data_IF_040723203334
#
_entry.id   IF_040723203334
#
_cell.length_a   1.000
_cell.length_b   1.000
_cell.length_c   1.000
_cell.angle_alpha   90.00
_cell.angle_beta   90.00
_cell.angle_gamma   90.00
#
_symmetry.space_group_name_H-M   'P 1'
#
loop_
_entity.id
_entity.type
_entity.pdbx_description
1 polymer ?
#
# COMPACT_ATOMS: atom_id res chain seq x y z
N UNK A 1 32.35 8.68 28.73
CA UNK A 1 30.46 9.07 29.32
C UNK A 1 29.77 8.73 28.11
N UNK A 2 29.21 9.29 27.06
CA UNK A 2 28.44 9.25 25.83
C UNK A 2 28.25 7.48 25.54
N UNK A 3 28.93 7.11 26.13
CA UNK A 3 29.33 5.59 25.89
C UNK A 3 27.73 4.62 27.26
N UNK A 4 28.14 5.55 28.05
CA UNK A 4 27.49 5.00 29.23
C UNK A 4 25.68 5.27 29.13
N UNK A 5 25.61 6.69 28.42
CA UNK A 5 24.16 7.12 28.13
C UNK A 5 23.77 6.17 27.32
N UNK A 6 25.08 5.89 25.96
CA UNK A 6 24.26 5.46 24.97
C UNK A 6 23.28 3.53 25.39
N UNK A 7 24.57 2.95 26.38
CA UNK A 7 24.12 1.96 26.88
C UNK A 7 22.86 1.84 27.95
N UNK A 8 22.77 3.33 28.65
CA UNK A 8 21.51 3.35 29.50
C UNK A 8 20.12 3.29 28.01
N UNK A 9 20.13 3.58 26.74
CA UNK A 9 19.23 4.30 26.46
C UNK A 9 19.09 2.56 25.68
N UNK A 10 19.99 1.66 25.43
CA UNK A 10 19.53 0.89 24.68
C UNK A 10 18.75 -0.16 25.78
N UNK A 11 19.62 -0.29 27.38
CA UNK A 11 18.91 -0.91 28.44
C UNK A 11 17.33 -0.72 28.06
N UNK A 12 16.93 0.82 28.29
CA UNK A 12 15.70 1.26 28.42
C UNK A 12 15.00 1.13 27.82
N UNK A 13 15.23 1.19 25.91
CA UNK A 13 14.58 0.33 25.02
C UNK A 13 14.08 -0.72 24.94
N UNK A 14 14.95 -1.38 25.59
CA UNK A 14 15.05 -2.88 25.32
C UNK A 14 13.82 -3.21 26.68
N UNK A 15 14.24 -2.61 28.02
CA UNK A 15 13.28 -2.99 28.93
C UNK A 15 11.82 -2.30 28.65
N UNK A 16 11.64 -1.27 28.24
CA UNK A 16 9.97 -0.89 27.42
C UNK A 16 10.18 -2.20 26.46
N UNK A 17 10.73 -2.78 25.41
CA UNK A 17 10.15 -3.54 24.43
C UNK A 17 9.65 -5.16 25.20
N UNK A 18 10.35 -5.33 26.47
CA UNK A 18 9.81 -6.25 27.39
C UNK A 18 8.71 -5.88 28.02
N UNK A 19 8.42 -4.88 28.31
CA UNK A 19 7.63 -4.14 29.26
C UNK A 19 5.95 -4.17 28.45
N UNK A 20 6.45 -3.79 27.60
CA UNK A 20 5.11 -4.42 26.40
C UNK A 20 5.11 -5.38 26.45
N UNK A 21 3.78 -6.62 27.25
CA UNK A 21 3.59 -7.88 26.59
C UNK A 21 3.28 -8.11 25.47
N UNK A 22 3.60 -9.31 25.37
CA UNK A 22 3.28 -10.42 23.61
C UNK A 22 2.18 -10.28 23.07
N UNK A 23 1.10 -9.92 24.52
CA UNK A 23 -0.17 -9.62 23.85
C UNK A 23 -0.81 -8.98 23.47
N UNK A 24 -0.11 -7.82 23.98
CA UNK A 24 -0.43 -6.02 23.53
C UNK A 24 0.27 -6.26 22.21
N UNK A 25 1.45 -6.48 21.86
CA UNK A 25 2.31 -6.30 20.71
C UNK A 25 1.74 -6.85 19.75
N UNK A 26 0.95 -8.20 20.05
CA UNK A 26 0.40 -9.21 19.32
C UNK A 26 -1.12 -8.16 18.61
N UNK A 27 -1.94 -7.54 20.05
CA UNK A 27 -2.89 -7.30 19.66
C UNK A 27 -2.77 -5.64 18.79
N UNK A 28 -1.70 -4.73 18.92
CA UNK A 28 -1.69 -4.22 18.13
C UNK A 28 -1.27 -4.55 16.90
N UNK A 29 -0.53 -5.94 16.49
CA UNK A 29 -0.15 -5.95 14.90
C UNK A 29 -1.35 -6.00 14.22
N UNK A 30 -2.61 -6.94 15.14
CA UNK A 30 -4.02 -7.50 14.51
C UNK A 30 -4.70 -5.83 13.98
N UNK A 31 -4.59 -5.39 15.31
CA UNK A 31 -5.20 -3.62 14.51
C UNK A 31 -5.09 -3.20 13.68
N UNK A 32 -3.62 -2.81 13.14
CA UNK A 32 -2.95 -2.51 12.30
C UNK A 32 -3.31 -2.95 11.13
N UNK A 33 -3.18 -4.45 10.93
CA UNK A 33 -3.42 -5.42 10.13
C UNK A 33 -5.30 -5.03 9.50
N UNK A 34 -5.76 -5.05 10.30
CA UNK A 34 -6.71 -4.99 10.14
C UNK A 34 -7.45 -3.56 9.53
N UNK A 35 -6.54 -1.96 9.84
CA UNK A 35 -6.36 -1.43 9.51
C UNK A 35 -6.10 -1.07 8.00
N UNK A 36 -5.09 -1.44 7.89
CA UNK A 36 -4.33 -1.75 6.55
C UNK A 36 -5.14 -2.34 5.35
N UNK A 37 -5.68 -3.36 5.79
CA UNK A 37 -6.32 -4.45 5.12
C UNK A 37 -7.95 -3.38 4.31
N UNK A 38 -8.37 -2.45 5.33
CA UNK A 38 -9.75 -2.01 5.25
C UNK A 38 -9.25 -0.88 4.45
N UNK A 39 -8.62 0.03 5.01
CA UNK A 39 -7.47 1.10 4.04
C UNK A 39 -7.46 0.60 2.83
N UNK A 40 -6.56 -0.55 2.28
CA UNK A 40 -6.12 -0.90 0.69
C UNK A 40 -7.33 -1.72 -0.10
N UNK A 41 -9.16 -2.25 0.72
CA UNK A 41 -9.89 -2.41 0.31
C UNK A 41 -10.73 -1.24 -0.39
N UNK A 42 -10.91 0.19 0.18
CA UNK A 42 -11.45 1.02 0.15
C UNK A 42 -10.94 1.96 -1.05
N UNK A 43 -9.56 1.94 -1.01
CA UNK A 43 -8.85 2.42 -2.06
C UNK A 43 -8.66 1.81 -3.59
N UNK A 44 -8.12 0.45 -3.35
CA UNK A 44 -8.85 -0.60 -4.50
C UNK A 44 -10.15 -0.39 -5.23
N UNK A 45 -10.90 -0.35 -4.69
CA UNK A 45 -12.24 -0.77 -5.01
C UNK A 45 -12.45 0.87 -5.59
N UNK A 46 -11.60 1.61 -5.53
CA UNK A 46 -12.26 3.49 -6.22
C UNK A 46 -11.75 3.22 -7.89
N UNK A 47 -10.68 2.17 -7.95
CA UNK A 47 -10.74 1.77 -9.48
C UNK A 47 -11.76 0.97 -10.18
N UNK A 48 -12.38 0.61 -9.48
CA UNK A 48 -13.78 -0.47 -10.23
C UNK A 48 -14.40 0.59 -10.93
N UNK A 49 -15.91 1.38 -10.29
CA UNK A 49 -16.26 2.25 -10.46
C UNK A 49 -15.46 3.39 -11.89
N UNK A 50 -14.08 3.39 -12.09
CA UNK A 50 -13.84 4.26 -13.28
C UNK A 50 -13.66 3.35 -14.14
N UNK A 51 -13.45 1.75 -14.32
CA UNK A 51 -13.08 0.55 -14.91
C UNK A 51 -14.12 0.60 -15.58
N UNK A 52 -15.47 0.61 -14.96
CA UNK A 52 -17.27 0.23 -15.69
C UNK A 52 -17.11 1.52 -16.30
N UNK A 53 -17.00 2.48 -15.63
CA UNK A 53 -17.33 4.09 -16.53
C UNK A 53 -16.77 3.82 -17.59
N UNK A 54 -15.25 3.89 -18.08
CA UNK A 54 -14.48 3.63 -18.97
C UNK A 54 -15.15 2.44 -20.27
N UNK A 55 -15.36 1.32 -19.82
CA UNK A 55 -16.04 0.55 -20.40
C UNK A 55 -17.09 0.44 -20.82
N UNK A 56 -17.71 1.14 -20.63
CA UNK A 56 -19.65 1.24 -20.99
C UNK A 56 -19.05 2.59 -21.90
N UNK A 57 -18.52 3.77 -21.28
CA UNK A 57 -18.57 5.28 -22.53
C UNK A 57 -18.02 4.75 -23.31
N UNK A 58 -16.60 4.15 -22.99
CA UNK A 58 -15.68 4.40 -24.25
C UNK A 58 -13.90 5.62 -24.39
N UNK A 59 -14.67 6.13 -22.95
CA UNK A 59 -14.07 7.83 -22.96
C UNK A 59 -13.40 7.80 -21.82
N UNK A 60 -12.16 7.85 -21.89
CA UNK A 60 -11.18 7.60 -20.73
C UNK A 60 -10.34 9.53 -20.34
N UNK A 61 -11.05 9.80 -21.00
CA UNK A 61 -10.09 11.89 -21.29
C UNK A 61 -9.80 12.22 -20.05
N UNK A 62 -10.95 11.85 -18.67
CA UNK A 62 -10.83 12.73 -17.63
C UNK A 62 -9.23 11.88 -17.05
N UNK A 63 -8.75 10.87 -17.47
CA UNK A 63 -7.70 10.17 -16.56
C UNK A 63 -6.66 10.36 -17.03
N UNK A 64 -5.61 11.21 -16.39
CA UNK A 64 -4.10 11.23 -17.10
C UNK A 64 -3.21 10.00 -17.65
N UNK A 65 -2.28 9.87 -18.46
CA UNK A 65 -1.40 8.78 -18.38
C UNK A 65 -0.39 9.12 -17.18
N UNK A 66 -0.12 10.27 -17.27
CA UNK A 66 1.29 10.35 -16.30
C UNK A 66 0.46 9.87 -15.12
N UNK A 67 -0.40 10.28 -14.31
CA UNK A 67 -0.86 10.08 -13.54
C UNK A 67 -0.80 8.31 -12.71
N UNK A 68 -1.01 7.94 -13.84
CA UNK A 68 -1.31 6.27 -13.91
C UNK A 68 0.30 6.05 -14.22
N UNK A 69 1.21 6.17 -14.56
CA UNK A 69 2.54 5.75 -14.79
C UNK A 69 3.17 6.31 -13.15
N UNK A 70 2.87 7.41 -13.16
CA UNK A 70 3.20 7.39 -11.36
C UNK A 70 3.13 6.71 -10.32
N UNK A 71 1.40 6.50 -10.30
CA UNK A 71 0.81 5.28 -9.77
C UNK A 71 1.99 3.82 -9.48
N UNK A 72 1.87 3.75 -11.22
CA UNK A 72 2.30 2.64 -11.07
C UNK A 72 3.84 2.05 -10.96
N UNK A 73 4.25 2.92 -10.70
CA UNK A 73 5.69 3.46 -10.23
C UNK A 73 6.18 3.29 -9.03
N UNK A 74 4.87 4.14 -8.09
CA UNK A 74 5.09 4.19 -6.68
C UNK A 74 4.40 2.86 -5.66
N UNK A 75 3.69 2.26 -6.33
CA UNK A 75 3.25 1.10 -6.01
C UNK A 75 4.33 0.04 -6.45
N UNK A 76 4.72 0.04 -7.25
CA UNK A 76 6.21 -0.97 -7.68
C UNK A 76 7.08 -0.88 -6.78
N UNK A 77 7.47 0.47 -6.16
CA UNK A 77 8.35 0.77 -4.80
C UNK A 77 7.92 0.18 -3.48
N UNK A 78 6.01 0.26 -3.69
CA UNK A 78 6.16 -0.27 -2.04
C UNK A 78 5.76 -1.93 -2.10
N UNK A 79 5.94 -2.46 -2.95
CA UNK A 79 5.50 -3.62 -2.91
C UNK A 79 7.28 -4.00 -2.88
N UNK A 80 8.36 -3.58 -3.24
CA UNK A 80 9.40 -4.01 -3.02
C UNK A 80 10.04 -3.45 -1.49
N UNK A 81 9.28 -2.62 -0.86
CA UNK A 81 9.39 -2.08 0.41
C UNK A 81 8.59 -3.16 1.27
N UNK A 82 7.52 -3.50 1.16
CA UNK A 82 6.42 -4.24 1.43
C UNK A 82 7.34 -5.88 1.63
N UNK A 83 8.27 -6.32 0.51
CA UNK A 83 8.74 -8.04 0.76
C UNK A 83 9.84 -7.49 1.72
N UNK A 84 10.43 -6.42 1.61
CA UNK A 84 11.67 -6.35 2.43
C UNK A 84 11.11 -6.34 4.04
N UNK A 85 10.13 -5.43 4.20
CA UNK A 85 9.23 -5.74 5.45
C UNK A 85 8.54 -6.96 5.74
N UNK A 86 8.41 -7.80 5.06
CA UNK A 86 7.66 -9.15 5.15
C UNK A 86 6.17 -9.04 5.24
N UNK A 87 5.65 -8.19 4.66
CA UNK A 87 4.32 -7.01 5.16
C UNK A 87 3.15 -7.85 4.29
N UNK A 88 2.43 -8.91 4.24
CA UNK A 88 1.52 -9.56 2.95
C UNK A 88 0.34 -8.39 3.04
N UNK A 89 -0.21 -7.07 3.53
CA UNK A 89 -1.06 -6.43 3.76
C UNK A 89 -0.47 -5.28 2.14
N UNK A 90 0.92 -5.14 2.71
CA UNK A 90 1.46 -4.25 2.21
C UNK A 90 1.73 -4.53 0.33
N UNK A 91 2.10 -5.92 0.10
CA UNK A 91 2.67 -6.44 -1.00
C UNK A 91 1.21 -6.50 -1.80
N UNK A 92 -0.02 -7.27 -1.15
CA UNK A 92 -1.17 -7.76 -1.09
C UNK A 92 -1.82 -6.14 -1.95
N UNK A 93 -2.24 -5.14 -1.47
CA UNK A 93 -2.54 -4.35 -1.63
C UNK A 93 -2.46 -3.85 -3.09
N UNK A 94 -0.94 -3.74 -2.62
CA UNK A 94 -0.55 -2.82 -3.65
C UNK A 94 -0.11 -3.54 -5.68
N UNK A 95 0.05 -4.72 -5.50
CA UNK A 95 -0.09 -5.94 -6.29
C UNK A 95 -1.81 -5.91 -7.12
N UNK A 96 -2.78 -5.81 -5.99
CA UNK A 96 -3.98 -5.66 -6.44
C UNK A 96 -4.61 -4.06 -7.62
N UNK A 97 -3.94 -3.22 -6.92
CA UNK A 97 -3.86 -1.70 -6.94
C UNK A 97 -3.29 -1.57 -8.34
N UNK A 98 -2.01 -2.40 -8.97
CA UNK A 98 -1.64 -2.03 -9.48
C UNK A 98 -2.04 -2.89 -11.16
N UNK A 99 -2.70 -4.14 -10.23
CA UNK A 99 -3.41 -4.79 -11.43
C UNK A 99 -4.50 -3.88 -12.38
N UNK A 100 -5.29 -3.54 -10.69
CA UNK A 100 -6.55 -2.63 -11.09
C UNK A 100 -6.19 -1.37 -12.43
N UNK A 101 -5.12 -0.59 -11.93
CA UNK A 101 -4.19 0.65 -12.74
C UNK A 101 -4.13 0.06 -14.19
N UNK A 102 -3.28 -0.79 -13.97
CA UNK A 102 -2.94 -1.29 -15.68
C UNK A 102 -4.12 -1.87 -16.47
N UNK A 103 -5.34 -2.58 -15.90
CA UNK A 103 -6.51 -2.34 -16.18
C UNK A 103 -7.35 -1.18 -16.91
N UNK A 104 -6.98 -0.14 -15.87
CA UNK A 104 -7.74 1.26 -16.52
C UNK A 104 -6.68 1.98 -18.18
N UNK A 105 -5.25 1.74 -17.27
CA UNK A 105 -4.83 2.09 -18.27
C UNK A 105 -4.85 1.47 -20.25
N UNK A 106 -4.87 0.19 -19.64
CA UNK A 106 -5.17 -0.86 -20.97
C UNK A 106 -6.50 -0.28 -21.60
N UNK A 107 -7.90 0.37 -20.79
CA UNK A 107 -8.90 0.38 -21.46
C UNK A 107 -8.51 1.98 -21.85
N UNK A 108 -7.52 2.99 -21.20
CA UNK A 108 -7.30 4.27 -21.74
C UNK A 108 -7.12 4.17 -23.35
N UNK A 109 -5.86 3.44 -23.25
CA UNK A 109 -5.11 3.44 -24.76
C UNK A 109 -6.45 2.94 -25.52
N UNK A 110 -6.63 1.83 -25.32
CA UNK A 110 -7.71 1.12 -26.12
C UNK A 110 -8.81 2.15 -26.46
N UNK A 111 -8.99 2.89 -26.01
CA UNK A 111 -10.07 3.73 -26.46
C UNK A 111 -9.55 5.15 -26.92
N UNK A 112 -8.01 5.71 -26.85
CA UNK A 112 -7.97 6.73 -27.05
C UNK A 112 -7.91 7.14 -28.61
N UNK A 113 -8.36 6.36 -29.51
CA UNK A 113 -7.99 6.49 -31.00
C UNK A 113 -9.57 6.69 -31.43
N UNK A 114 -10.48 6.81 -30.22
CA UNK A 114 -11.84 7.55 -30.77
C UNK A 114 -12.43 8.45 -30.33
#
# INVERSE_FOLDING_TARGET
MEDGIFILYLAYKNFNALYFSSKELFFEGIWLTLLGSIASVLVSSSFIPQIIKGYKTRHLDDVSYLLMILISIGMSLWIIYGIEKQDLVIIGANVVTIILNMILLGLKVKYAKN
#
